data_IF_371772815266
#
_entry.id   IF_371772815266
#
_cell.length_a   1.000
_cell.length_b   1.000
_cell.length_c   1.000
_cell.angle_alpha   90.00
_cell.angle_beta   90.00
_cell.angle_gamma   90.00
#
_symmetry.space_group_name_H-M   'P 1'
#
loop_
_entity.id
_entity.type
_entity.pdbx_description
1 polymer ?
#
# COMPACT_ATOMS: atom_id res chain seq x y z
N UNK A 1 -3.21 -40.21 14.43
CA UNK A 1 -3.55 -39.94 13.14
C UNK A 1 -3.29 -38.67 12.43
N UNK A 2 -2.44 -38.50 11.45
CA UNK A 2 -1.45 -37.79 11.22
C UNK A 2 -2.75 -36.51 10.40
N UNK A 3 -3.11 -35.36 10.36
CA UNK A 3 -3.82 -34.87 9.74
C UNK A 3 -3.18 -34.26 8.50
N UNK A 4 -3.13 -34.62 7.21
CA UNK A 4 -1.89 -33.79 6.44
C UNK A 4 -2.66 -32.80 6.03
N UNK A 5 -1.94 -31.59 6.62
CA UNK A 5 -2.12 -30.00 6.45
C UNK A 5 -2.02 -30.16 4.47
N UNK A 6 -3.71 -29.87 3.80
CA UNK A 6 -3.70 -29.49 2.75
C UNK A 6 -2.93 -28.14 2.61
N UNK A 7 -1.56 -27.89 1.80
CA UNK A 7 -0.91 -27.07 1.07
C UNK A 7 -2.28 -26.09 0.45
N UNK A 8 -2.32 -25.04 1.33
CA UNK A 8 -3.18 -24.27 0.62
C UNK A 8 -2.47 -23.45 -0.54
N UNK A 9 -2.61 -24.14 -2.02
CA UNK A 9 -2.09 -23.46 -3.15
C UNK A 9 -2.34 -22.25 -3.03
N UNK A 10 -1.69 -21.32 -3.08
CA UNK A 10 -2.51 -19.71 -3.31
C UNK A 10 -1.61 -19.38 -4.18
N UNK A 11 -2.63 -18.62 -4.90
CA UNK A 11 -1.64 -18.60 -6.10
C UNK A 11 -2.02 -16.37 -6.19
N UNK A 12 -1.11 -16.00 -6.91
CA UNK A 12 -0.97 -14.50 -7.53
C UNK A 12 -1.96 -13.96 -8.93
N UNK A 13 -3.12 -13.59 -8.71
CA UNK A 13 -3.32 -13.02 -9.99
C UNK A 13 -4.04 -11.39 -10.16
N UNK A 14 -4.13 -11.06 -11.32
CA UNK A 14 -5.14 -9.71 -11.61
C UNK A 14 -6.55 -9.35 -10.43
N UNK A 15 -6.52 -8.47 -10.34
CA UNK A 15 -8.12 -8.22 -9.34
C UNK A 15 -8.88 -7.56 -10.27
N UNK A 16 -9.90 -8.33 -11.13
CA UNK A 16 -11.03 -8.54 -12.09
C UNK A 16 -11.71 -7.29 -11.14
N UNK A 17 -12.37 -6.66 -12.48
CA UNK A 17 -13.73 -5.47 -11.64
C UNK A 17 -15.01 -6.08 -11.08
N UNK A 18 -15.44 -7.37 -11.37
CA UNK A 18 -16.10 -8.02 -10.34
C UNK A 18 -15.99 -8.39 -9.18
N UNK A 19 -14.42 -8.20 -8.75
CA UNK A 19 -14.03 -8.62 -7.23
C UNK A 19 -13.87 -7.39 -6.77
N UNK A 20 -14.01 -6.42 -7.04
CA UNK A 20 -13.56 -5.03 -6.42
C UNK A 20 -14.24 -5.13 -5.10
N UNK A 21 -15.55 -5.33 -4.95
CA UNK A 21 -16.48 -5.37 -3.76
C UNK A 21 -15.65 -6.10 -2.64
N UNK A 22 -14.83 -7.44 -3.34
CA UNK A 22 -14.40 -8.52 -2.33
C UNK A 22 -13.07 -7.87 -1.94
N UNK A 23 -12.27 -7.35 -2.61
CA UNK A 23 -11.14 -6.65 -2.29
C UNK A 23 -11.17 -5.59 -1.61
N UNK A 24 -12.57 -4.95 -1.36
CA UNK A 24 -12.55 -3.36 -0.52
C UNK A 24 -12.78 -4.08 0.87
N UNK A 25 -13.85 -5.43 1.10
CA UNK A 25 -14.05 -5.97 2.00
C UNK A 25 -13.11 -6.29 3.13
N UNK A 26 -11.73 -7.42 2.18
CA UNK A 26 -10.57 -7.78 2.34
C UNK A 26 -10.42 -6.45 3.18
N UNK A 27 -9.42 -5.33 2.92
CA UNK A 27 -8.81 -4.18 3.02
C UNK A 27 -9.71 -3.49 4.54
N UNK A 28 -11.11 -3.56 4.79
CA UNK A 28 -11.51 -3.34 5.58
C UNK A 28 -11.67 -4.00 7.07
N UNK A 29 -11.47 -5.56 7.33
CA UNK A 29 -10.84 -6.69 7.88
C UNK A 29 -9.66 -6.63 7.93
N UNK A 30 -8.80 -6.45 7.24
CA UNK A 30 -7.27 -6.78 7.10
C UNK A 30 -6.62 -5.61 7.05
N UNK A 31 -6.64 -4.63 6.64
CA UNK A 31 -5.44 -3.38 6.83
C UNK A 31 -6.32 -1.92 7.69
N UNK A 32 -7.45 -1.65 6.96
CA UNK A 32 -7.68 -0.25 7.42
C UNK A 32 -7.35 0.52 9.00
N UNK A 33 -7.90 -0.56 9.59
CA UNK A 33 -8.08 -0.11 10.93
C UNK A 33 -6.44 -0.46 11.61
N UNK A 34 -5.36 -1.23 11.17
CA UNK A 34 -4.62 -1.86 11.38
C UNK A 34 -3.43 -1.06 10.78
N UNK A 35 -3.45 -0.15 9.65
CA UNK A 35 -2.59 0.37 8.98
C UNK A 35 -2.34 1.69 10.04
N UNK A 36 -0.78 1.54 10.47
CA UNK A 36 -0.19 2.16 11.36
C UNK A 36 -0.50 4.20 11.15
N UNK A 37 -1.02 4.92 10.52
CA UNK A 37 -1.43 5.92 10.82
C UNK A 37 -2.91 6.37 10.97
N UNK A 38 -3.59 5.20 9.72
CA UNK A 38 -4.77 5.23 10.51
C UNK A 38 -5.27 4.68 11.67
N UNK A 39 -4.45 4.10 12.52
CA UNK A 39 -4.48 3.89 13.53
C UNK A 39 -4.44 4.63 14.96
N UNK A 40 -3.44 5.34 14.45
CA UNK A 40 -2.25 7.05 14.77
C UNK A 40 -3.64 7.51 15.62
N UNK A 41 -4.51 7.97 14.18
CA UNK A 41 -5.51 8.77 14.58
C UNK A 41 -7.16 8.56 14.96
N UNK A 42 -7.14 7.22 14.75
CA UNK A 42 -8.36 6.20 15.11
C UNK A 42 -9.37 6.65 13.73
N UNK A 43 -9.14 6.46 12.54
CA UNK A 43 -9.58 6.54 11.25
C UNK A 43 -10.57 5.92 10.80
N UNK A 44 -10.50 4.61 11.36
CA UNK A 44 -11.91 3.48 11.52
C UNK A 44 -11.77 2.43 12.27
N UNK A 45 -12.75 2.13 12.83
CA UNK A 45 -12.75 0.58 13.38
C UNK A 45 -12.49 -0.46 12.10
N UNK A 46 -11.89 -2.13 12.67
CA UNK A 46 -12.25 -2.95 11.77
C UNK A 46 -13.47 -3.43 11.22
N UNK A 47 -13.65 -3.39 10.21
CA UNK A 47 -14.77 -4.09 9.24
C UNK A 47 -15.42 -2.98 9.31
N UNK A 48 -15.16 -1.56 9.58
CA UNK A 48 -16.09 -0.61 9.05
C UNK A 48 -15.78 0.02 7.97
N UNK A 49 -16.35 0.87 6.94
CA UNK A 49 -16.42 1.41 5.84
C UNK A 49 -16.27 2.89 6.45
N UNK A 50 -14.71 3.35 5.59
CA UNK A 50 -14.44 4.65 5.48
C UNK A 50 -14.75 5.28 4.00
N UNK A 51 -15.26 5.87 4.13
CA UNK A 51 -15.69 6.83 2.20
C UNK A 51 -14.47 6.71 1.57
N UNK A 52 -13.61 7.70 2.24
CA UNK A 52 -12.48 8.24 1.49
C UNK A 52 -11.34 7.30 1.50
N UNK A 53 -11.18 6.50 2.17
CA UNK A 53 -10.10 5.15 2.28
C UNK A 53 -10.83 4.16 0.95
N UNK A 54 -12.18 3.78 1.04
CA UNK A 54 -12.19 3.40 0.25
C UNK A 54 -12.53 3.45 -1.20
N UNK A 55 -12.71 5.00 -1.62
CA UNK A 55 -12.69 5.62 -2.74
C UNK A 55 -11.28 5.44 -3.59
N UNK A 56 -10.54 6.22 -2.76
CA UNK A 56 -8.52 5.60 -2.72
C UNK A 56 -8.59 4.51 -3.87
N UNK A 57 -9.23 3.48 -2.67
CA UNK A 57 -8.64 2.06 -3.11
C UNK A 57 -9.26 1.70 -4.63
N UNK A 58 -10.88 2.09 -4.24
CA UNK A 58 -11.39 1.50 -5.64
C UNK A 58 -10.87 2.48 -7.28
N UNK A 59 -10.42 3.88 -7.04
CA UNK A 59 -9.75 4.49 -7.84
C UNK A 59 -8.31 3.58 -8.01
N UNK A 60 -7.96 3.56 -6.94
CA UNK A 60 -6.70 2.87 -7.73
C UNK A 60 -6.71 1.52 -8.40
N UNK A 61 -7.64 0.31 -7.69
CA UNK A 61 -7.97 -0.70 -8.40
C UNK A 61 -8.26 -0.62 -9.79
N UNK A 62 -9.42 0.50 -10.46
CA UNK A 62 -9.70 0.54 -11.49
C UNK A 62 -8.28 1.17 -12.65
N UNK A 63 -7.19 1.53 -11.98
CA UNK A 63 -5.69 1.28 -12.81
C UNK A 63 -5.42 -0.02 -13.14
N UNK A 64 -5.90 -0.72 -13.13
CA UNK A 64 -6.05 -2.35 -13.60
C UNK A 64 -4.33 -2.96 -13.16
N UNK A 65 -3.64 -2.64 -12.48
CA UNK A 65 -1.92 -3.05 -11.91
C UNK A 65 -2.31 -3.75 -10.77
N UNK A 66 -3.30 -4.43 -9.69
CA UNK A 66 -3.12 -4.53 -8.29
C UNK A 66 -3.62 -6.20 -8.40
N UNK A 67 -3.01 -6.76 -7.77
CA UNK A 67 -2.76 -7.87 -7.57
C UNK A 67 -3.50 -8.87 -6.40
N UNK A 68 -3.86 -9.81 -5.80
CA UNK A 68 -4.69 -10.52 -4.69
C UNK A 68 -4.01 -11.79 -5.14
N UNK A 69 -3.91 -12.49 -3.96
CA UNK A 69 -3.54 -13.51 -3.60
C UNK A 69 -4.75 -14.48 -3.35
N UNK A 70 -5.48 -15.47 -4.13
CA UNK A 70 -6.12 -16.29 -3.31
C UNK A 70 -5.81 -17.64 -3.58
N UNK A 71 -6.97 -18.17 -2.63
CA UNK A 71 -6.90 -19.71 -2.25
C UNK A 71 -7.46 -20.62 -3.47
N UNK A 72 -7.41 -21.71 -3.69
CA UNK A 72 -8.18 -22.93 -4.22
C UNK A 72 -9.39 -22.79 -4.31
N UNK A 73 -10.11 -22.05 -3.62
CA UNK A 73 -11.69 -21.90 -3.06
C UNK A 73 -12.14 -20.10 -4.12
N UNK A 74 -11.26 -19.59 -4.39
CA UNK A 74 -10.76 -18.12 -4.96
C UNK A 74 -10.58 -17.07 -3.41
N UNK A 75 -10.50 -17.33 -2.52
CA UNK A 75 -10.40 -16.62 -0.64
C UNK A 75 -9.79 -15.72 -1.08
N UNK A 76 -9.53 -14.35 -0.46
CA UNK A 76 -8.57 -13.36 -1.29
C UNK A 76 -7.91 -13.67 0.38
N UNK A 77 -6.65 -14.41 0.16
CA UNK A 77 -5.13 -14.62 1.26
C UNK A 77 -4.66 -13.45 1.92
N UNK A 78 -4.59 -12.29 0.62
CA UNK A 78 -3.49 -10.89 0.46
C UNK A 78 -4.00 -10.20 -0.58
N UNK A 79 -3.48 -8.88 -0.74
CA UNK A 79 -3.62 -8.11 -1.82
C UNK A 79 -2.42 -7.49 -1.63
N UNK A 80 -2.11 -6.36 -2.63
CA UNK A 80 -1.22 -5.21 -3.33
C UNK A 80 -1.86 -4.45 -3.99
N UNK A 81 -2.44 -3.65 -3.85
CA UNK A 81 -2.59 -2.58 -4.60
C UNK A 81 -2.23 -1.27 -5.13
N UNK A 82 -2.06 -1.43 -6.62
CA UNK A 82 -0.98 -0.95 -7.28
C UNK A 82 -1.45 0.11 -7.72
N UNK A 83 -1.48 1.56 -7.97
CA UNK A 83 -1.52 2.18 -8.43
C UNK A 83 -0.21 3.14 -9.81
N UNK A 84 -0.80 3.90 -10.32
CA UNK A 84 -0.10 4.95 -11.19
C UNK A 84 0.82 6.46 -10.97
N UNK A 85 1.45 6.99 -10.31
CA UNK A 85 1.93 8.50 -10.32
C UNK A 85 2.10 9.56 -11.71
N UNK A 86 1.54 10.06 -12.08
CA UNK A 86 1.86 10.77 -13.08
C UNK A 86 2.85 12.05 -12.89
N UNK A 87 3.71 12.25 -13.62
CA UNK A 87 4.41 14.01 -13.88
C UNK A 87 3.68 14.20 -13.60
N UNK A 88 3.23 15.86 -12.71
CA UNK A 88 2.26 17.07 -12.77
C UNK A 88 1.13 16.64 -11.93
N UNK A 89 0.29 15.39 -12.05
CA UNK A 89 -0.80 15.03 -10.49
C UNK A 89 -1.26 15.71 -9.55
N UNK A 90 0.23 16.12 -9.30
CA UNK A 90 0.21 16.16 -7.43
C UNK A 90 -0.83 17.57 -7.32
N UNK A 91 -0.15 18.51 -7.76
CA UNK A 91 -1.28 19.67 -7.39
C UNK A 91 -2.63 19.23 -7.48
N UNK A 92 -3.14 18.56 -8.47
CA UNK A 92 -4.49 18.68 -8.51
C UNK A 92 -5.06 17.31 -7.20
N UNK A 93 -4.23 16.64 -7.10
CA UNK A 93 -4.45 15.83 -6.12
C UNK A 93 -4.17 16.31 -4.95
N UNK A 94 -3.50 17.42 -4.56
CA UNK A 94 -3.57 18.52 -3.04
C UNK A 94 -4.70 19.42 -3.30
N UNK A 95 -4.99 19.72 -4.47
CA UNK A 95 -6.53 20.23 -4.12
C UNK A 95 -7.69 19.69 -4.10
N UNK A 96 -7.60 18.03 -4.53
CA UNK A 96 -8.38 17.49 -4.36
C UNK A 96 -8.79 17.25 -2.45
N UNK A 97 -7.49 16.56 -2.00
CA UNK A 97 -6.78 17.05 -0.36
C UNK A 97 -7.64 17.67 0.20
N UNK A 98 -7.38 18.75 -0.42
CA UNK A 98 -7.98 20.22 0.14
C UNK A 98 -9.56 20.09 0.71
N UNK A 99 -10.31 19.97 -0.45
CA UNK A 99 -12.08 19.35 -0.42
C UNK A 99 -12.40 18.22 0.18
N UNK A 100 -11.53 17.72 0.75
CA UNK A 100 -12.47 16.01 1.82
C UNK A 100 -12.94 17.27 3.28
N UNK A 101 -13.55 16.40 3.85
CA UNK A 101 -14.06 17.02 5.11
C UNK A 101 -13.37 16.29 6.06
N UNK A 102 -12.96 14.89 5.76
CA UNK A 102 -12.40 14.09 7.13
C UNK A 102 -10.89 14.85 7.27
N UNK A 103 -11.03 15.88 8.46
CA UNK A 103 -9.63 16.00 9.09
C UNK A 103 -8.44 14.56 9.27
N UNK A 104 -8.59 13.37 10.10
CA UNK A 104 -8.38 12.07 9.88
C UNK A 104 -7.56 12.14 8.53
N UNK A 105 -8.23 11.97 7.80
CA UNK A 105 -7.70 11.68 6.44
C UNK A 105 -6.97 12.22 5.91
N UNK A 106 -6.87 13.92 5.78
CA UNK A 106 -6.15 15.35 5.58
C UNK A 106 -5.02 14.96 5.97
N UNK A 107 -4.84 14.46 7.37
CA UNK A 107 -3.37 14.52 8.00
C UNK A 107 -2.87 13.51 7.78
N UNK A 108 -3.35 12.56 7.50
CA UNK A 108 -2.88 11.48 7.01
C UNK A 108 -1.82 11.17 5.71
N UNK A 109 -2.73 11.37 4.71
CA UNK A 109 -2.12 12.45 3.29
C UNK A 109 -1.32 13.61 3.11
N UNK A 110 -1.92 14.39 4.10
CA UNK A 110 -0.65 15.74 3.96
C UNK A 110 0.53 14.88 4.68
N UNK A 111 0.63 14.12 5.16
CA UNK A 111 2.16 13.31 5.89
C UNK A 111 2.88 12.58 4.92
N UNK A 112 1.63 11.55 3.92
CA UNK A 112 2.22 11.27 2.54
C UNK A 112 2.92 12.25 1.54
N UNK A 113 2.41 13.16 1.79
CA UNK A 113 2.60 14.88 0.68
C UNK A 113 3.89 15.24 1.45
N UNK A 114 4.32 15.64 2.26
CA UNK A 114 5.41 15.89 2.86
C UNK A 114 6.45 15.29 2.75
N UNK A 115 6.38 13.65 2.96
CA UNK A 115 7.84 13.16 2.54
C UNK A 115 8.11 13.00 0.98
N UNK A 116 6.93 12.94 0.03
CA UNK A 116 7.13 13.24 -1.10
C UNK A 116 7.96 14.17 -1.50
N UNK A 117 7.45 15.21 -0.85
CA UNK A 117 8.21 16.62 -1.10
C UNK A 117 9.59 16.83 -0.69
N UNK A 118 10.24 16.21 -0.09
CA UNK A 118 11.42 15.77 0.32
C UNK A 118 12.62 15.31 -1.12
N UNK A 119 12.00 14.79 -1.92
CA UNK A 119 12.37 14.47 -3.06
C UNK A 119 11.82 14.86 -4.69
N UNK A 120 12.40 14.88 -5.58
CA UNK A 120 11.59 14.80 -6.93
C UNK A 120 12.15 13.80 -7.61
N UNK A 121 11.46 12.44 -7.28
CA UNK A 121 11.64 11.41 -7.90
C UNK A 121 11.63 11.20 -9.74
N UNK A 122 10.69 12.08 -10.10
CA UNK A 122 10.35 12.12 -11.52
C UNK A 122 11.83 12.97 -12.16
N UNK A 123 12.43 13.70 -11.55
CA UNK A 123 13.99 14.51 -11.82
C UNK A 123 14.58 13.29 -11.48
N UNK A 124 14.51 13.10 -10.63
CA UNK A 124 15.91 12.03 -10.17
C UNK A 124 15.95 10.94 -10.70
N UNK A 125 15.49 9.99 -11.44
CA UNK A 125 15.51 9.24 -12.14
C UNK A 125 14.84 9.03 -13.80
N UNK A 126 14.90 10.46 -14.07
CA UNK A 126 14.01 10.91 -14.74
C UNK A 126 13.47 10.45 -15.85
N UNK A 127 11.98 9.96 -14.93
CA UNK A 127 11.11 9.53 -15.73
C UNK A 127 9.86 10.29 -15.41
N UNK A 128 8.44 9.66 -16.60
CA UNK A 128 7.04 10.71 -16.10
C UNK A 128 6.28 10.05 -15.45
N UNK A 129 6.65 8.81 -15.57
CA UNK A 129 5.42 7.95 -14.21
C UNK A 129 6.07 6.73 -13.28
N UNK A 130 4.89 6.46 -12.07
CA UNK A 130 5.93 5.90 -11.18
C UNK A 130 4.76 4.95 -10.99
N UNK A 131 5.47 3.61 -11.02
CA UNK A 131 4.60 2.74 -9.78
C UNK A 131 4.41 2.10 -8.75
N UNK A 132 3.12 1.95 -8.17
CA UNK A 132 3.58 3.24 -7.03
C UNK A 132 2.69 1.48 -6.34
N UNK A 133 2.96 0.79 -5.42
CA UNK A 133 2.46 -0.04 -4.17
C UNK A 133 2.09 1.02 -2.89
N UNK A 134 0.55 0.77 -3.62
CA UNK A 134 0.06 1.82 -2.25
C UNK A 134 -0.55 0.81 -1.03
N UNK A 135 -0.84 -0.04 -0.64
CA UNK A 135 -1.11 -0.88 -0.12
C UNK A 135 -0.64 -2.40 0.00
N UNK A 136 -0.15 -3.03 0.96
CA UNK A 136 0.44 -4.23 1.10
C UNK A 136 -0.29 -5.18 2.60
N UNK A 137 -1.24 -5.73 1.91
CA UNK A 137 -2.15 -6.33 3.02
C UNK A 137 -2.33 -7.83 2.83
N UNK A 138 -2.18 -8.56 4.35
CA UNK A 138 -2.24 -9.88 3.89
C UNK A 138 -3.52 -10.82 5.29
N UNK A 139 -3.79 -11.23 4.95
CA UNK A 139 -4.66 -11.80 5.81
C UNK A 139 -4.04 -12.26 7.05
N UNK A 140 -4.97 -11.93 8.51
CA UNK A 140 -4.69 -12.26 10.00
C UNK A 140 -4.25 -14.01 9.94
N UNK A 141 -4.76 -14.89 9.12
CA UNK A 141 -4.94 -16.14 9.10
C UNK A 141 -3.86 -17.04 8.18
N UNK A 142 -3.33 -15.94 6.93
CA UNK A 142 -2.49 -16.41 6.36
C UNK A 142 -0.81 -15.60 7.03
N UNK A 143 -0.95 -15.20 8.44
CA UNK A 143 0.63 -13.86 8.32
C UNK A 143 1.59 -15.53 8.64
N UNK A 144 3.10 -15.04 8.27
CA UNK A 144 3.83 -15.56 8.55
C UNK A 144 4.52 -16.31 7.71
N UNK A 145 3.41 -16.40 6.55
CA UNK A 145 3.69 -17.50 5.18
C UNK A 145 4.78 -17.06 4.28
N UNK A 146 5.27 -15.48 4.43
CA UNK A 146 5.85 -14.82 3.50
C UNK A 146 4.92 -14.36 2.44
N UNK A 147 3.66 -14.20 2.32
CA UNK A 147 2.53 -13.42 1.40
C UNK A 147 2.96 -12.02 0.70
N UNK A 148 3.25 -11.12 1.86
CA UNK A 148 2.86 -9.97 1.48
C UNK A 148 4.98 -9.84 0.52
N UNK A 149 5.41 -10.97 1.05
CA UNK A 149 6.77 -11.04 -0.01
C UNK A 149 6.31 -11.45 -1.33
N UNK A 150 5.05 -12.30 -1.38
CA UNK A 150 4.88 -12.58 -2.69
C UNK A 150 4.61 -11.80 -3.79
N UNK A 151 3.33 -11.25 -2.98
CA UNK A 151 2.57 -10.25 -3.59
C UNK A 151 3.53 -8.76 -4.12
N UNK A 152 4.56 -8.09 -3.62
CA UNK A 152 5.78 -7.31 -3.58
C UNK A 152 5.95 -7.72 -4.67
N UNK A 153 6.78 -9.38 -5.03
CA UNK A 153 7.44 -9.34 -6.07
C UNK A 153 6.62 -9.78 -7.26
N UNK A 154 5.26 -10.39 -6.97
CA UNK A 154 4.55 -9.98 -8.59
C UNK A 154 4.66 -8.56 -8.88
N UNK A 155 3.75 -7.98 -8.04
CA UNK A 155 3.45 -6.41 -8.02
C UNK A 155 5.14 -5.73 -8.91
N UNK A 156 6.23 -6.54 -8.61
CA UNK A 156 7.45 -5.48 -9.29
C UNK A 156 7.74 -5.99 -10.56
N UNK A 157 7.32 -7.71 -11.21
CA UNK A 157 7.37 -8.19 -12.29
C UNK A 157 6.14 -7.32 -13.34
N UNK A 158 5.01 -7.06 -12.42
CA UNK A 158 3.55 -6.39 -13.11
C UNK A 158 4.55 -5.08 -13.21
N UNK A 159 4.82 -4.18 -12.96
CA UNK A 159 5.47 -3.08 -13.24
C UNK A 159 6.72 -3.67 -14.53
N UNK A 160 7.31 -3.93 -14.41
CA UNK A 160 8.38 -4.31 -15.17
C UNK A 160 7.75 -4.82 -16.75
N UNK A 161 7.04 -5.69 -16.70
CA UNK A 161 6.09 -6.59 -18.23
C UNK A 161 5.78 -5.06 -18.90
N UNK A 162 4.75 -4.18 -17.53
CA UNK A 162 3.99 -2.83 -17.87
C UNK A 162 5.22 -1.76 -18.81
N UNK A 163 6.51 -1.84 -18.04
CA UNK A 163 7.37 -0.97 -18.73
C UNK A 163 7.76 0.53 -18.04
N UNK A 164 7.12 0.11 -16.76
CA UNK A 164 7.55 1.16 -15.21
C UNK A 164 9.28 1.14 -15.32
N UNK A 165 9.68 2.11 -15.00
CA UNK A 165 11.43 2.22 -14.64
C UNK A 165 11.28 2.23 -13.26
N UNK A 166 10.54 2.52 -12.40
CA UNK A 166 10.50 2.54 -11.12
C UNK A 166 9.37 2.50 -10.35
N UNK A 167 9.78 1.42 -9.11
CA UNK A 167 8.37 0.61 -8.55
C UNK A 167 8.28 1.83 -7.39
N UNK A 168 7.51 2.89 -6.53
CA UNK A 168 7.65 3.23 -5.11
C UNK A 168 6.69 2.67 -4.41
N UNK A 169 6.94 3.21 -3.17
CA UNK A 169 6.10 2.83 -1.69
C UNK A 169 6.26 3.59 -1.13
N UNK A 170 5.38 4.18 -0.19
CA UNK A 170 5.19 5.39 0.82
C UNK A 170 5.13 3.94 2.20
N UNK A 171 6.10 3.60 2.49
CA UNK A 171 6.07 2.66 3.85
C UNK A 171 5.71 3.26 5.09
N UNK A 172 4.74 3.06 5.79
CA UNK A 172 4.24 3.66 6.78
C UNK A 172 4.79 2.88 7.69
N UNK A 173 4.84 1.30 7.84
CA UNK A 173 4.53 0.22 8.43
C UNK A 173 6.32 -0.27 8.67
N UNK A 174 6.81 -0.68 9.96
CA UNK A 174 8.25 -1.47 9.88
C UNK A 174 8.10 -2.64 9.00
N UNK A 175 6.80 -3.51 8.98
CA UNK A 175 6.41 -4.68 8.43
C UNK A 175 6.75 -4.76 6.92
N UNK A 176 5.86 -3.34 6.37
CA UNK A 176 6.23 -3.47 4.41
C UNK A 176 7.53 -2.77 4.71
N UNK A 177 8.23 -2.26 5.64
CA UNK A 177 9.73 -1.40 5.08
C UNK A 177 10.52 -2.82 4.87
N UNK A 178 10.25 -3.52 5.84
CA UNK A 178 10.91 -5.21 5.92
C UNK A 178 11.38 -5.47 4.64
N UNK A 179 10.04 -5.74 3.95
CA UNK A 179 9.40 -6.97 2.93
C UNK A 179 10.37 -5.71 1.54
N UNK A 180 9.92 -4.68 1.56
CA UNK A 180 10.47 -3.54 0.98
C UNK A 180 12.18 -3.87 0.32
N UNK A 181 12.91 -3.58 1.87
CA UNK A 181 14.60 -3.50 1.78
C UNK A 181 14.70 -5.24 1.13
N UNK A 182 14.00 -6.00 1.80
CA UNK A 182 14.19 -7.42 0.76
C UNK A 182 14.40 -7.70 -0.50
N UNK A 183 13.24 -6.61 -0.81
CA UNK A 183 12.82 -6.62 -2.26
C UNK A 183 14.17 -5.74 -2.90
N UNK A 184 14.97 -5.09 -2.46
CA UNK A 184 15.88 -4.22 -3.03
C UNK A 184 15.10 -3.40 -3.24
N UNK A 185 14.29 -2.44 -2.79
CA UNK A 185 14.12 -0.81 -2.51
C UNK A 185 14.91 -0.24 -1.07
N UNK A 186 14.89 0.80 -1.95
CA UNK A 186 16.21 1.91 -1.15
C UNK A 186 15.18 3.05 -0.36
N UNK A 187 15.60 3.69 0.27
CA UNK A 187 14.90 4.58 1.33
C UNK A 187 15.81 5.79 0.66
N UNK A 188 14.29 6.77 -0.55
CA UNK A 188 14.67 8.51 -0.79
C UNK A 188 14.74 9.11 -0.07
N UNK A 189 13.62 9.17 0.76
CA UNK A 189 13.41 10.06 2.29
C UNK A 189 12.83 9.38 3.56
N UNK A 190 12.22 9.77 4.66
CA UNK A 190 11.72 9.36 5.65
C UNK A 190 11.48 10.65 6.24
N UNK A 191 10.06 10.24 7.53
CA UNK A 191 9.79 11.32 8.25
C UNK A 191 9.76 10.20 9.47
N UNK A 192 10.92 11.13 10.62
CA UNK A 192 10.61 9.90 12.01
C UNK A 192 9.35 9.80 12.49
N UNK A 193 8.40 9.03 13.26
CA UNK A 193 7.51 9.49 13.88
C UNK A 193 7.90 10.14 15.35
N UNK A 194 8.73 10.16 15.52
CA UNK A 194 9.55 10.89 16.82
C UNK A 194 8.93 12.46 16.64
N UNK A 195 9.34 12.77 15.52
CA UNK A 195 8.98 14.67 14.90
C UNK A 195 7.73 15.27 14.77
N UNK A 196 7.26 13.73 14.84
CA UNK A 196 5.32 14.43 14.64
C UNK A 196 4.73 14.71 15.89
N UNK A 197 3.42 15.00 16.08
CA UNK A 197 2.90 15.33 17.29
C UNK A 197 2.06 14.09 18.04
N UNK A 198 2.55 13.82 18.72
CA UNK A 198 2.36 12.57 19.92
C UNK A 198 0.91 11.89 19.27
N UNK A 199 -0.80 12.53 18.73
CA UNK A 199 -1.41 12.61 18.72
C UNK A 199 -1.77 11.68 17.63
N UNK A 200 -0.55 11.94 16.62
CA UNK A 200 -0.26 10.95 15.41
C UNK A 200 0.63 10.08 14.80
N UNK A 201 1.14 9.60 16.28
CA UNK A 201 2.13 8.99 16.07
C UNK A 201 1.99 7.23 16.33
N UNK A 202 2.22 6.82 15.38
CA UNK A 202 1.62 5.29 14.95
C UNK A 202 2.85 4.73 16.69
N UNK A 203 2.02 3.63 16.79
CA UNK A 203 2.48 2.74 18.19
C UNK A 203 3.64 1.89 17.65
N UNK A 204 4.61 1.37 18.82
CA UNK A 204 5.94 0.63 18.25
C UNK A 204 5.44 -0.72 17.41
N UNK A 205 5.83 -1.43 16.57
CA UNK A 205 7.09 -1.22 16.21
C UNK A 205 7.38 -0.21 14.80
N UNK A 206 6.65 0.70 14.74
CA UNK A 206 6.47 1.51 13.93
C UNK A 206 7.16 2.95 14.29
N UNK A 207 8.24 3.14 13.15
CA UNK A 207 9.19 4.43 13.90
C UNK A 207 9.04 5.56 12.93
N UNK A 208 9.41 5.18 11.39
CA UNK A 208 8.83 6.47 10.50
C UNK A 208 8.36 5.89 9.64
N UNK A 209 7.88 7.03 8.53
CA UNK A 209 7.27 6.91 7.27
C UNK A 209 8.41 7.14 6.64
N UNK A 210 8.57 5.78 5.45
CA UNK A 210 10.10 5.77 4.49
C UNK A 210 9.20 6.11 3.16
N UNK A 211 9.73 6.80 2.13
CA UNK A 211 9.41 7.23 0.68
C UNK A 211 10.45 5.75 0.23
N UNK A 212 9.93 4.83 -0.19
CA UNK A 212 11.03 3.82 -0.96
C UNK A 212 11.24 3.54 -2.01
N UNK A 213 12.09 3.32 -2.99
CA UNK A 213 12.13 3.04 -4.15
C UNK A 213 12.80 1.76 -4.92
N UNK A 214 12.52 1.54 -5.70
CA UNK A 214 13.02 0.20 -6.86
C UNK A 214 13.39 0.91 -7.90
N UNK A 215 14.37 0.54 -8.64
CA UNK A 215 14.68 1.09 -10.16
C UNK A 215 14.94 -0.52 -10.88
N UNK A 216 14.00 -0.76 -11.81
CA UNK A 216 13.31 -1.67 -12.66
C UNK A 216 14.94 -1.30 -13.75
N UNK A 217 14.96 -2.54 -14.18
CA UNK A 217 16.03 -3.01 -14.91
C UNK A 217 15.17 -3.17 -16.48
#
# INVERSE_FOLDING_TARGET
>A
MSSSSSEDCLTVVDVPENRYDEAIHHLRLNFFADEPLNNAVGLCARGESQHELERHCLLTLKQGYSRMLVDKKGAIAGMALNGILKKGEREEAERRLAEVDDEKFKTIFGLLYKVNDKVDLFAKYNVDELFECRILSVDADYRGKGLASILLADSVETAKTAGFKVCKADATGAFSQKVCLKHGFQVEAEIPYSELDKSIRPTPPHQALKLMVKLLD
#
